data_IF_393244980523
#
_entry.id   IF_393244980523
#
_cell.length_a   1.000
_cell.length_b   1.000
_cell.length_c   1.000
_cell.angle_alpha   90.00
_cell.angle_beta   90.00
_cell.angle_gamma   90.00
#
_symmetry.space_group_name_H-M   'P 1'
#
loop_
_entity.id
_entity.type
_entity.pdbx_description
1 polymer ?
#
# COMPACT_ATOMS: atom_id res chain seq x y z
N UNK A 1 -15.05 93.15 -7.43
CA UNK A 1 -14.80 94.31 -7.89
C UNK A 1 -16.10 95.62 -8.09
N UNK A 2 -15.48 96.81 -7.08
CA UNK A 2 -16.47 97.48 -7.18
C UNK A 2 -16.21 98.50 -8.19
N UNK A 3 -17.01 99.00 -9.51
CA UNK A 3 -16.76 99.98 -10.75
C UNK A 3 -17.39 100.98 -10.25
N UNK A 4 -16.41 102.40 -9.58
CA UNK A 4 -17.22 103.15 -9.69
C UNK A 4 -17.20 104.19 -11.00
N UNK A 5 -17.98 104.65 -11.46
CA UNK A 5 -18.03 104.87 -13.27
C UNK A 5 -18.76 106.66 -13.05
N UNK A 6 -17.50 107.58 -12.81
CA UNK A 6 -17.81 108.70 -13.09
C UNK A 6 -17.75 109.55 -14.14
N UNK A 7 -18.59 110.24 -14.98
CA UNK A 7 -18.79 110.98 -15.82
C UNK A 7 -18.57 112.19 -15.59
N UNK A 8 -17.53 112.57 -16.34
CA UNK A 8 -17.01 114.38 -15.96
C UNK A 8 -17.61 114.76 -17.36
N UNK A 9 -18.03 115.70 -17.15
CA UNK A 9 -18.71 116.76 -18.45
C UNK A 9 -19.83 116.98 -18.79
N UNK A 10 -20.90 116.99 -17.67
CA UNK A 10 -22.33 116.87 -17.82
C UNK A 10 -23.25 118.21 -17.14
N UNK A 11 -24.28 118.46 -18.13
CA UNK A 11 -25.14 119.78 -17.76
C UNK A 11 -25.87 119.50 -17.00
N UNK A 12 -26.14 120.44 -15.71
CA UNK A 12 -27.08 120.20 -14.67
C UNK A 12 -28.22 119.49 -14.35
N UNK A 13 -28.90 118.92 -15.37
CA UNK A 13 -30.31 119.03 -15.37
C UNK A 13 -30.93 117.83 -16.27
N UNK A 14 -29.32 116.41 -16.15
CA UNK A 14 -29.82 115.29 -16.82
C UNK A 14 -30.20 114.12 -15.57
N UNK A 15 -31.28 113.64 -15.88
CA UNK A 15 -31.35 112.38 -14.95
C UNK A 15 -30.63 111.09 -15.13
N UNK A 16 -30.04 110.35 -14.69
CA UNK A 16 -29.74 108.74 -14.68
C UNK A 16 -30.38 108.35 -14.01
N UNK A 17 -31.14 106.97 -14.66
CA UNK A 17 -31.74 105.33 -14.14
C UNK A 17 -31.05 104.15 -14.70
N UNK A 18 -30.98 103.92 -13.52
CA UNK A 18 -30.32 102.22 -13.94
C UNK A 18 -30.93 101.04 -13.72
N UNK A 19 -31.02 99.84 -14.52
CA UNK A 19 -31.96 98.60 -14.66
C UNK A 19 -31.33 97.85 -15.01
N UNK A 20 -31.32 96.80 -14.10
CA UNK A 20 -32.37 96.13 -13.37
C UNK A 20 -31.34 96.40 -11.50
N UNK A 21 -32.34 96.59 -10.92
CA UNK A 21 -32.08 97.45 -9.25
C UNK A 21 -31.05 96.41 -8.63
N UNK A 22 -30.71 94.72 -8.85
CA UNK A 22 -29.91 94.00 -8.71
C UNK A 22 -28.57 94.50 -8.20
N UNK A 23 -28.14 94.25 -6.50
CA UNK A 23 -26.89 94.84 -6.50
C UNK A 23 -26.25 96.05 -6.79
N UNK A 24 -27.33 97.16 -7.57
CA UNK A 24 -27.11 98.52 -7.10
C UNK A 24 -27.25 99.15 -5.86
N UNK A 25 -26.12 100.76 -5.66
CA UNK A 25 -26.59 101.16 -4.26
C UNK A 25 -27.65 101.93 -4.46
N UNK A 26 -27.97 102.66 -5.34
CA UNK A 26 -29.21 103.22 -6.06
C UNK A 26 -29.57 103.17 -7.48
N UNK A 27 -31.60 103.05 -7.65
CA UNK A 27 -31.19 102.99 -9.33
C UNK A 27 -31.16 104.31 -9.89
N UNK A 28 -31.14 105.41 -9.49
CA UNK A 28 -31.10 106.84 -9.83
C UNK A 28 -29.82 107.68 -8.89
N UNK A 29 -29.33 108.46 -10.11
CA UNK A 29 -28.12 109.54 -9.56
C UNK A 29 -26.77 109.54 -10.35
N UNK A 30 -26.38 110.26 -10.35
CA UNK A 30 -25.24 110.87 -11.48
C UNK A 30 -23.62 110.06 -10.53
N UNK A 31 -23.73 109.42 -9.55
CA UNK A 31 -22.60 108.46 -9.27
C UNK A 31 -23.63 106.85 -8.29
N UNK A 32 -23.13 105.76 -9.15
CA UNK A 32 -24.43 104.23 -8.09
C UNK A 32 -23.27 103.24 -8.68
N UNK A 33 -23.22 102.71 -7.49
CA UNK A 33 -21.88 101.13 -7.40
C UNK A 33 -22.96 100.28 -7.80
N UNK A 34 -22.05 99.14 -7.94
CA UNK A 34 -22.61 98.01 -8.59
C UNK A 34 -22.04 96.74 -8.16
N UNK A 35 -22.60 96.07 -7.25
CA UNK A 35 -21.70 94.47 -6.96
C UNK A 35 -23.19 93.62 -6.94
N UNK A 36 -23.25 93.26 -8.37
CA UNK A 36 -24.05 92.20 -8.91
C UNK A 36 -23.86 90.65 -7.81
N UNK A 37 -24.68 89.78 -8.16
CA UNK A 37 -24.31 88.61 -7.31
C UNK A 37 -24.05 87.80 -8.78
N UNK A 38 -24.44 88.10 -9.61
CA UNK A 38 -23.42 87.44 -11.47
C UNK A 38 -23.50 88.19 -12.18
N UNK A 39 -22.81 87.70 -13.33
CA UNK A 39 -22.85 88.76 -14.32
C UNK A 39 -23.83 89.60 -15.04
N UNK A 40 -24.04 90.86 -14.48
CA UNK A 40 -25.04 91.27 -14.67
C UNK A 40 -24.97 92.67 -15.82
N UNK A 41 -25.54 92.78 -16.88
CA UNK A 41 -25.89 94.13 -17.78
C UNK A 41 -26.51 95.29 -17.27
N UNK A 42 -26.20 96.52 -16.82
CA UNK A 42 -27.05 97.07 -15.97
C UNK A 42 -27.27 98.92 -17.19
N UNK A 43 -28.39 98.39 -17.94
CA UNK A 43 -28.90 99.56 -18.44
C UNK A 43 -28.85 101.26 -18.16
N UNK A 44 -28.29 102.07 -18.69
CA UNK A 44 -28.23 103.67 -17.89
C UNK A 44 -29.15 104.10 -19.36
N UNK A 45 -29.99 104.72 -18.49
CA UNK A 45 -30.96 105.78 -19.44
C UNK A 45 -30.37 107.58 -19.00
N UNK A 46 -30.05 107.75 -19.14
CA UNK A 46 -29.54 109.56 -19.29
C UNK A 46 -31.09 110.48 -20.37
N UNK A 47 -31.82 110.80 -19.16
CA UNK A 47 -32.68 111.91 -19.94
C UNK A 47 -32.16 113.44 -19.60
N UNK A 48 -32.61 113.88 -20.53
CA UNK A 48 -32.48 115.56 -20.44
C UNK A 48 -33.62 116.36 -19.87
N UNK A 49 -33.47 117.85 -19.70
CA UNK A 49 -34.43 118.67 -19.12
C UNK A 49 -35.19 119.00 -20.03
N UNK A 50 -35.34 118.24 -21.45
CA UNK A 50 -36.02 119.01 -22.76
C UNK A 50 -36.68 117.22 -22.84
N UNK A 51 -36.81 116.00 -22.13
CA UNK A 51 -37.27 115.19 -21.88
C UNK A 51 -36.82 114.10 -23.52
N UNK A 52 -35.40 114.27 -23.91
CA UNK A 52 -34.73 113.30 -24.73
C UNK A 52 -33.82 112.62 -24.03
N UNK A 53 -33.68 111.52 -24.32
CA UNK A 53 -33.73 110.30 -23.40
C UNK A 53 -32.75 109.65 -24.62
N UNK A 54 -31.33 109.40 -24.14
CA UNK A 54 -30.30 108.14 -24.80
C UNK A 54 -30.20 107.07 -23.67
N UNK A 55 -29.79 105.85 -24.03
CA UNK A 55 -29.66 104.53 -23.34
C UNK A 55 -28.16 104.37 -23.67
N UNK A 56 -27.30 103.46 -22.69
CA UNK A 56 -26.24 102.93 -22.84
C UNK A 56 -26.28 101.62 -21.67
N UNK A 57 -25.53 100.94 -22.45
CA UNK A 57 -25.18 99.42 -21.06
C UNK A 57 -23.74 99.35 -20.54
N UNK A 58 -23.42 98.86 -19.54
CA UNK A 58 -22.78 98.44 -18.38
C UNK A 58 -22.64 97.71 -18.36
N UNK A 59 -21.47 96.60 -18.60
CA UNK A 59 -21.98 94.92 -18.43
C UNK A 59 -20.78 94.79 -16.72
N UNK A 60 -21.61 94.37 -15.86
CA UNK A 60 -20.23 94.01 -14.35
C UNK A 60 -20.56 92.68 -14.44
N UNK A 61 -19.06 92.10 -14.87
CA UNK A 61 -18.53 90.41 -15.02
C UNK A 61 -18.32 90.05 -13.29
N UNK A 62 -18.91 89.31 -12.88
CA UNK A 62 -17.96 88.60 -11.61
C UNK A 62 -17.51 87.65 -12.17
N UNK A 63 -16.11 87.70 -12.19
CA UNK A 63 -15.31 86.32 -12.46
C UNK A 63 -15.08 85.70 -11.20
N UNK A 64 -15.54 83.93 -11.70
CA UNK A 64 -15.11 82.98 -10.50
C UNK A 64 -13.68 83.19 -10.10
N UNK A 65 -13.55 82.93 -8.54
CA UNK A 65 -12.11 82.84 -8.32
C UNK A 65 -11.24 81.61 -8.56
N UNK A 66 -10.38 81.47 -9.45
CA UNK A 66 -9.44 80.29 -9.69
C UNK A 66 -9.12 79.57 -8.55
N UNK A 67 -9.85 78.76 -7.74
CA UNK A 67 -9.61 77.56 -6.74
C UNK A 67 -9.09 76.94 -7.43
N UNK A 68 -8.02 76.05 -6.64
CA UNK A 68 -7.26 74.71 -6.86
C UNK A 68 -7.03 74.22 -6.00
N UNK A 69 -7.50 73.09 -5.61
CA UNK A 69 -7.11 71.66 -4.89
C UNK A 69 -6.05 70.14 -5.64
N UNK A 70 -5.29 70.35 -4.86
CA UNK A 70 -4.18 69.44 -4.84
C UNK A 70 -4.10 68.58 -4.03
N UNK A 71 -4.41 67.16 -4.46
CA UNK A 71 -3.75 65.78 -3.34
C UNK A 71 -2.50 65.14 -3.59
N UNK A 72 -2.36 64.95 -2.46
CA UNK A 72 -0.82 64.59 -2.56
C UNK A 72 -1.02 62.93 -3.15
N UNK A 73 -1.94 62.76 -3.28
CA UNK A 73 -2.15 61.01 -3.71
C UNK A 73 -3.65 60.92 -4.21
N UNK A 74 -3.78 60.69 -5.45
CA UNK A 74 -5.16 59.85 -5.69
C UNK A 74 -5.84 58.56 -5.25
N UNK A 75 -5.01 58.36 -4.38
CA UNK A 75 -5.60 56.76 -3.90
C UNK A 75 -5.25 57.09 -1.84
N UNK A 76 -6.17 56.37 -1.29
CA UNK A 76 -5.88 56.19 0.27
C UNK A 76 -6.11 54.73 0.46
N UNK A 77 -4.90 54.05 1.47
CA UNK A 77 -5.45 52.66 1.52
C UNK A 77 -5.75 52.49 2.89
N UNK A 78 -6.59 51.44 3.03
CA UNK A 78 -7.02 51.38 4.86
C UNK A 78 -6.02 49.66 5.28
N UNK A 79 -6.03 49.54 6.41
CA UNK A 79 -6.69 50.30 7.21
C UNK A 79 -5.66 50.76 7.99
N UNK A 80 -4.19 50.93 7.20
CA UNK A 80 -3.23 52.35 8.15
C UNK A 80 -2.28 52.90 6.84
N UNK A 81 -3.47 53.09 5.92
CA UNK A 81 -2.37 54.06 5.41
C UNK A 81 -1.93 55.17 5.63
N UNK A 82 -0.94 56.25 5.18
CA UNK A 82 -0.40 57.44 5.33
C UNK A 82 -2.40 58.29 5.04
N UNK A 83 -2.49 59.29 6.03
CA UNK A 83 -3.70 60.28 5.21
C UNK A 83 -3.15 61.05 3.83
N UNK A 84 -3.93 61.36 3.21
CA UNK A 84 -3.70 62.41 1.94
C UNK A 84 -3.96 63.45 2.34
N UNK A 85 -2.79 64.08 1.83
CA UNK A 85 -2.21 65.57 1.89
C UNK A 85 -2.95 66.40 1.05
N UNK A 86 -4.37 67.65 1.46
CA UNK A 86 -4.97 67.85 0.44
C UNK A 86 -4.94 69.66 0.39
N UNK A 87 -4.14 70.07 -0.65
CA UNK A 87 -3.52 71.47 -0.25
C UNK A 87 -4.87 72.20 -1.29
N UNK A 88 -5.28 73.41 -0.63
CA UNK A 88 -6.21 74.52 -1.77
C UNK A 88 -5.19 75.96 -1.83
N UNK A 89 -5.52 76.17 -2.97
CA UNK A 89 -4.52 77.48 -3.38
C UNK A 89 -5.89 78.45 -3.90
N UNK A 90 -5.58 79.23 -4.36
CA UNK A 90 -6.25 80.35 -4.83
C UNK A 90 -7.45 81.30 -4.18
N UNK A 91 -7.26 81.27 -3.04
CA UNK A 91 -8.52 82.61 -1.96
C UNK A 91 -7.29 82.19 -0.53
N UNK A 92 -8.32 83.18 0.06
CA UNK A 92 -7.74 83.26 1.63
C UNK A 92 -8.32 82.69 2.25
N UNK A 93 -9.64 82.10 2.41
CA UNK A 93 -10.62 80.52 3.11
C UNK A 93 -11.34 79.68 2.57
N UNK A 94 -11.23 78.72 3.35
CA UNK A 94 -11.42 77.17 2.02
C UNK A 94 -12.34 76.21 2.97
N UNK A 95 -13.21 75.73 2.67
CA UNK A 95 -14.14 74.89 3.64
C UNK A 95 -14.35 73.83 2.64
N UNK A 96 -14.64 72.24 3.00
CA UNK A 96 -14.47 71.05 2.14
C UNK A 96 -15.95 70.48 2.30
N UNK A 97 -16.58 69.77 1.54
CA UNK A 97 -17.41 69.13 1.36
C UNK A 97 -17.36 67.94 0.66
N UNK A 98 -17.47 66.38 1.14
CA UNK A 98 -18.12 66.24 2.84
C UNK A 98 -16.99 66.65 3.70
N UNK A 99 -16.99 66.19 5.43
CA UNK A 99 -16.19 66.28 6.01
C UNK A 99 -15.23 65.14 6.30
N UNK A 100 -16.10 63.93 6.14
CA UNK A 100 -16.13 62.59 6.66
C UNK A 100 -14.41 62.40 6.07
N UNK A 101 -13.81 61.25 7.40
CA UNK A 101 -12.39 61.07 6.99
C UNK A 101 -11.58 62.15 6.92
N UNK A 102 -11.85 63.55 6.83
CA UNK A 102 -11.31 64.85 7.09
C UNK A 102 -10.74 65.22 8.15
N UNK A 103 -9.55 65.48 8.80
CA UNK A 103 -8.95 66.32 9.79
C UNK A 103 -9.76 67.60 9.93
N UNK A 104 -9.56 68.32 9.25
CA UNK A 104 -10.93 69.66 9.43
C UNK A 104 -11.77 70.00 8.19
N UNK A 105 -12.75 70.34 8.24
CA UNK A 105 -13.56 71.19 7.37
C UNK A 105 -13.21 72.36 6.53
N UNK A 106 -12.09 73.16 7.04
CA UNK A 106 -12.37 73.95 6.77
C UNK A 106 -10.54 74.47 6.70
N UNK A 107 -9.32 75.20 6.02
CA UNK A 107 -8.16 75.51 6.18
C UNK A 107 -7.27 75.24 4.97
N UNK A 108 -6.39 76.02 4.48
CA UNK A 108 -5.17 75.33 2.99
C UNK A 108 -4.82 74.21 2.94
N UNK A 109 -4.67 73.46 4.20
CA UNK A 109 -4.07 72.15 4.28
C UNK A 109 -4.97 71.65 4.79
N UNK A 110 -5.38 70.53 4.33
CA UNK A 110 -5.94 69.36 5.34
C UNK A 110 -5.62 67.79 4.67
N UNK A 111 -6.15 66.92 6.20
CA UNK A 111 -5.63 65.65 5.78
C UNK A 111 -6.82 65.09 5.43
N UNK A 112 -6.82 63.68 4.70
CA UNK A 112 -7.99 62.94 4.57
C UNK A 112 -7.42 61.24 4.42
N UNK A 113 -8.38 60.62 5.22
CA UNK A 113 -8.27 59.22 5.26
C UNK A 113 -9.64 58.67 5.32
N UNK A 114 -10.03 58.54 4.23
CA UNK A 114 -11.51 58.39 3.46
C UNK A 114 -12.18 56.77 4.10
N UNK A 115 -13.29 56.41 4.69
CA UNK A 115 -13.29 54.90 5.11
C UNK A 115 -13.97 54.29 3.52
N UNK A 116 -14.14 55.35 2.56
CA UNK A 116 -14.91 54.51 0.75
C UNK A 116 -14.14 55.40 0.09
N UNK A 117 -14.50 54.94 -1.04
CA UNK A 117 -13.85 56.14 -2.13
C UNK A 117 -14.53 57.71 -1.95
N UNK A 118 -13.92 58.92 -1.95
CA UNK A 118 -14.94 60.17 -1.90
C UNK A 118 -14.18 60.89 -2.35
N UNK A 119 -15.42 61.76 -2.82
CA UNK A 119 -14.76 63.26 -3.79
C UNK A 119 -14.91 64.02 -3.13
N UNK A 120 -13.83 64.94 -2.80
CA UNK A 120 -13.69 66.33 -1.68
C UNK A 120 -13.56 67.16 -2.70
N UNK A 121 -14.85 68.11 -2.25
CA UNK A 121 -15.17 69.27 -3.16
C UNK A 121 -14.61 70.56 -1.34
N UNK A 122 -13.77 71.62 -2.21
CA UNK A 122 -13.26 72.75 -1.80
C UNK A 122 -13.97 74.03 -2.44
N UNK A 123 -14.39 74.82 -1.44
CA UNK A 123 -15.23 76.07 -1.95
C UNK A 123 -13.77 77.25 -1.26
N UNK A 124 -13.28 77.99 -1.81
CA UNK A 124 -12.45 78.78 -1.78
C UNK A 124 -12.99 80.54 -1.86
N UNK A 125 -12.53 81.04 -0.72
CA UNK A 125 -13.10 82.79 -0.93
C UNK A 125 -12.29 83.43 -0.90
N UNK A 126 -11.97 84.71 -1.91
CA UNK A 126 -11.13 85.45 -1.45
C UNK A 126 -11.19 87.20 -0.90
N UNK A 127 -10.15 87.89 -0.32
CA UNK A 127 -10.43 89.03 0.36
C UNK A 127 -11.40 89.99 0.10
N UNK A 128 -12.09 89.60 -1.13
CA UNK A 128 -13.45 90.70 -1.47
C UNK A 128 -15.00 90.12 -1.90
N UNK A 129 -14.65 88.56 -1.51
CA UNK A 129 -15.87 87.82 -1.34
C UNK A 129 -16.01 87.41 -2.52
N UNK A 130 -15.43 87.43 -3.67
CA UNK A 130 -15.33 86.33 -4.59
C UNK A 130 -15.31 85.36 -4.19
N UNK A 131 -15.87 83.88 -4.76
CA UNK A 131 -15.65 82.52 -4.96
C UNK A 131 -15.59 81.63 -5.37
N UNK A 132 -14.90 80.49 -5.61
CA UNK A 132 -14.45 79.17 -6.54
C UNK A 132 -14.66 78.49 -6.02
N UNK A 133 -14.62 77.00 -6.94
CA UNK A 133 -14.29 75.35 -6.36
C UNK A 133 -13.48 74.84 -7.38
N UNK A 134 -12.90 73.82 -6.59
CA UNK A 134 -12.51 72.52 -7.16
C UNK A 134 -13.04 71.11 -6.42
N UNK A 135 -12.52 70.33 -7.17
CA UNK A 135 -13.04 68.65 -6.83
C UNK A 135 -11.76 68.11 -6.77
N UNK A 136 -11.35 67.03 -5.88
CA UNK A 136 -10.67 65.62 -6.05
C UNK A 136 -11.29 64.19 -5.43
N UNK A 137 -11.13 63.58 -6.65
CA UNK A 137 -11.41 62.29 -6.35
C UNK A 137 -10.52 61.23 -5.54
N UNK A 138 -10.70 60.80 -3.99
CA UNK A 138 -9.87 59.89 -3.23
C UNK A 138 -10.02 58.14 -3.78
N UNK A 139 -9.65 57.51 -4.35
CA UNK A 139 -10.01 56.18 -4.23
C UNK A 139 -9.82 55.51 -3.07
N UNK A 140 -10.56 54.41 -2.57
CA UNK A 140 -9.89 53.63 -1.77
C UNK A 140 -9.52 52.30 -2.23
N UNK A 141 -8.44 51.73 -1.80
CA UNK A 141 -7.45 50.44 -2.13
C UNK A 141 -7.45 49.71 -0.84
N UNK A 142 -7.80 48.59 -0.97
CA UNK A 142 -7.18 47.47 -0.28
C UNK A 142 -6.83 46.16 -0.95
N UNK A 143 -6.33 45.44 -0.38
CA UNK A 143 -5.46 44.32 -1.27
C UNK A 143 -5.88 42.85 -0.28
N UNK A 144 -6.37 41.92 -0.49
CA UNK A 144 -5.99 40.65 0.10
C UNK A 144 -5.54 39.86 0.02
N UNK A 145 -4.93 39.24 0.77
CA UNK A 145 -3.39 38.40 1.10
C UNK A 145 -3.86 36.96 1.67
N UNK A 146 -3.56 36.04 1.21
CA UNK A 146 -3.27 34.52 1.38
C UNK A 146 -1.63 34.25 1.88
N UNK A 147 -2.12 33.45 2.97
CA UNK A 147 -0.39 33.16 3.80
C UNK A 147 -0.43 31.72 2.94
N UNK A 148 0.55 31.62 2.47
CA UNK A 148 1.02 30.15 1.80
C UNK A 148 2.67 30.30 2.30
N UNK A 149 3.33 29.67 3.40
CA UNK A 149 4.27 29.86 3.62
C UNK A 149 5.43 28.96 3.33
N UNK A 150 4.87 27.83 2.84
CA UNK A 150 5.66 26.13 2.02
C UNK A 150 5.73 26.15 0.40
N UNK A 151 4.80 27.12 0.02
CA UNK A 151 4.31 27.17 -1.26
C UNK A 151 3.52 25.88 -2.47
N UNK A 152 2.99 25.09 -1.36
CA UNK A 152 2.18 23.97 -2.19
C UNK A 152 0.66 24.91 -2.35
N UNK A 153 0.68 25.97 -2.76
CA UNK A 153 -0.66 26.37 -3.21
C UNK A 153 -1.85 26.06 -2.25
N UNK A 154 -2.21 26.00 -0.63
CA UNK A 154 -3.21 26.08 0.05
C UNK A 154 -2.89 27.09 1.01
N UNK A 155 -3.64 28.09 1.72
CA UNK A 155 -3.47 28.85 2.60
C UNK A 155 -3.96 28.34 4.09
N UNK A 156 -3.43 28.82 4.69
CA UNK A 156 -3.97 28.73 6.28
C UNK A 156 -5.13 30.05 6.78
N UNK A 157 -5.84 29.47 7.83
CA UNK A 157 -6.66 30.87 8.17
C UNK A 157 -7.34 31.60 7.62
N UNK A 158 -7.86 32.72 8.04
CA UNK A 158 -8.61 33.76 6.92
C UNK A 158 -7.72 34.90 6.46
N UNK A 159 -8.06 34.77 4.99
CA UNK A 159 -7.55 35.92 4.15
C UNK A 159 -7.26 37.56 5.14
N UNK A 160 -6.19 38.06 4.89
CA UNK A 160 -6.11 39.29 5.49
C UNK A 160 -6.13 40.36 4.85
N UNK A 161 -6.69 41.27 4.66
CA UNK A 161 -6.76 42.97 4.28
C UNK A 161 -6.05 43.75 4.30
N UNK A 162 -5.05 44.21 3.30
CA UNK A 162 -3.85 45.15 3.63
C UNK A 162 -3.36 45.72 2.57
N UNK A 163 -2.92 46.77 2.42
CA UNK A 163 -2.49 47.27 1.07
C UNK A 163 -1.19 46.89 0.83
N UNK A 164 0.33 46.63 1.84
CA UNK A 164 1.15 45.45 1.93
C UNK A 164 0.93 44.55 2.20
N UNK A 165 2.15 44.15 1.89
CA UNK A 165 2.30 42.40 2.13
C UNK A 165 2.62 42.32 3.65
N UNK A 166 1.40 41.72 4.52
CA UNK A 166 1.71 40.97 6.25
C UNK A 166 2.91 41.01 6.09
N UNK A 167 3.50 40.05 5.38
CA UNK A 167 5.18 39.25 5.45
C UNK A 167 5.24 38.93 4.74
N UNK A 168 6.16 37.77 4.85
CA UNK A 168 6.97 36.94 4.03
C UNK A 168 5.67 35.15 4.09
N UNK A 169 5.45 34.93 2.95
CA UNK A 169 4.92 33.36 2.25
C UNK A 169 3.21 34.46 2.29
N UNK A 170 3.09 35.41 2.63
CA UNK A 170 1.22 36.11 1.67
C UNK A 170 1.91 36.46 0.21
N UNK A 171 0.76 36.10 -0.36
CA UNK A 171 0.53 36.07 -2.10
C UNK A 171 -1.14 36.47 -2.23
N UNK A 172 -1.01 37.00 -3.28
CA UNK A 172 -2.31 37.75 -3.58
C UNK A 172 -2.99 37.01 -4.77
N UNK A 173 -2.69 35.68 -5.33
CA UNK A 173 -3.26 34.52 -5.46
C UNK A 173 -4.51 34.21 -4.57
N UNK A 174 -5.42 33.61 -5.06
CA UNK A 174 -6.56 33.47 -4.40
C UNK A 174 -5.98 31.65 -4.06
N UNK A 175 -6.22 31.25 -3.33
CA UNK A 175 -6.02 29.89 -2.79
C UNK A 175 -7.26 29.32 -1.88
N UNK A 176 -7.00 27.80 -2.09
CA UNK A 176 -8.17 27.33 -1.18
C UNK A 176 -7.90 27.71 -0.11
N UNK A 177 -8.56 27.58 1.02
CA UNK A 177 -8.56 27.33 2.76
C UNK A 177 -8.07 26.02 2.94
N UNK A 178 -7.63 25.58 4.75
CA UNK A 178 -7.83 24.49 4.97
C UNK A 178 -6.32 23.55 4.88
N UNK A 179 -5.77 24.24 4.65
CA UNK A 179 -3.80 23.88 4.99
C UNK A 179 -3.93 23.86 6.61
N UNK A 180 -3.45 22.47 6.92
CA UNK A 180 -3.47 21.91 8.19
C UNK A 180 -2.05 22.09 8.14
N UNK A 181 -0.82 22.30 8.09
CA UNK A 181 0.66 22.49 8.01
C UNK A 181 0.99 23.75 7.08
N UNK A 182 1.09 24.63 7.10
CA UNK A 182 1.80 25.94 6.19
C UNK A 182 3.72 25.98 6.48
N UNK A 183 3.68 25.05 6.96
CA UNK A 183 5.86 24.66 6.67
C UNK A 183 5.63 23.49 6.42
N UNK A 184 5.19 22.59 5.85
CA UNK A 184 5.46 21.23 4.67
C UNK A 184 4.00 21.24 3.84
N UNK A 185 4.74 21.65 3.21
CA UNK A 185 4.22 21.69 1.28
C UNK A 185 3.80 20.51 0.79
N UNK A 186 3.81 19.22 1.75
CA UNK A 186 3.40 18.04 1.46
C UNK A 186 1.85 17.44 2.03
N UNK A 187 1.50 18.58 3.38
CA UNK A 187 0.26 17.94 3.78
C UNK A 187 -0.94 19.43 3.78
N UNK A 188 -1.66 18.85 2.79
CA UNK A 188 -2.71 20.06 2.37
C UNK A 188 -4.17 19.45 2.12
N UNK A 189 -4.89 19.69 1.97
CA UNK A 189 -6.56 19.31 1.61
C UNK A 189 -6.72 18.20 0.23
N UNK A 190 -6.66 17.26 0.27
CA UNK A 190 -6.44 16.72 -1.09
C UNK A 190 -4.99 15.69 -1.59
N UNK A 191 -3.78 16.37 -0.38
CA UNK A 191 -2.44 15.39 -0.78
C UNK A 191 -2.98 13.46 -0.74
N UNK A 192 -1.61 13.22 -1.22
CA UNK A 192 -1.76 11.64 -1.33
C UNK A 192 -0.86 11.30 -0.06
N UNK A 193 -1.78 10.30 0.86
CA UNK A 193 -0.79 10.28 2.01
C UNK A 193 0.69 9.07 1.87
N UNK A 194 1.22 9.34 2.50
CA UNK A 194 2.41 8.23 2.94
C UNK A 194 2.62 7.60 4.02
N UNK A 195 2.19 6.19 3.57
CA UNK A 195 1.88 5.25 4.35
C UNK A 195 3.30 4.86 5.51
N UNK A 196 2.92 4.95 6.94
CA UNK A 196 3.28 4.84 8.22
C UNK A 196 4.22 5.86 8.90
N UNK A 197 3.96 7.19 8.73
CA UNK A 197 4.68 8.55 8.76
C UNK A 197 3.75 8.93 10.17
N UNK A 198 2.56 8.58 10.38
CA UNK A 198 1.70 9.02 11.29
C UNK A 198 1.25 10.40 11.42
N UNK A 199 1.01 11.07 9.51
CA UNK A 199 0.75 12.18 9.48
C UNK A 199 -0.41 11.98 8.89
N UNK A 200 -1.47 12.73 8.64
CA UNK A 200 -2.71 13.37 7.94
C UNK A 200 -2.24 14.13 6.56
N UNK A 201 -1.66 13.69 5.68
CA UNK A 201 -1.08 14.25 4.13
C UNK A 201 -2.17 15.61 3.63
N UNK A 202 -3.36 14.55 4.02
CA UNK A 202 -4.65 15.10 2.91
C UNK A 202 -5.62 16.23 3.99
N UNK A 203 -5.26 15.72 5.35
CA UNK A 203 -6.09 17.12 6.06
C UNK A 203 -8.04 16.72 6.34
N UNK A 204 -7.59 15.20 6.00
CA UNK A 204 -9.32 14.94 6.17
C UNK A 204 -9.35 14.43 7.62
N UNK A 205 -8.75 14.60 8.30
CA UNK A 205 -8.58 13.96 9.96
C UNK A 205 -8.67 12.72 10.05
N UNK A 206 -8.42 11.55 9.39
CA UNK A 206 -8.10 9.95 9.07
C UNK A 206 -6.02 10.46 8.88
N UNK A 207 -5.65 9.44 9.49
CA UNK A 207 -4.08 9.50 9.28
C UNK A 207 -3.93 7.54 8.49
N UNK A 208 -2.82 7.60 7.41
CA UNK A 208 -2.58 6.89 6.73
C UNK A 208 -3.98 6.01 5.85
N UNK A 209 -4.90 6.66 5.86
CA UNK A 209 -5.95 5.85 5.26
C UNK A 209 -6.15 5.62 3.52
N UNK A 210 -6.05 4.65 3.22
CA UNK A 210 -6.25 4.26 1.65
C UNK A 210 -4.40 3.30 1.50
N UNK A 211 -3.94 3.32 2.65
CA UNK A 211 -2.31 2.69 2.31
C UNK A 211 -2.45 1.29 2.66
N UNK A 212 -2.60 0.94 1.17
CA UNK A 212 -1.83 -0.87 1.21
C UNK A 212 -0.35 -0.98 1.56
N UNK A 213 -0.22 -1.21 2.94
CA UNK A 213 1.31 -1.76 2.93
C UNK A 213 1.05 -3.25 2.27
N UNK A 214 1.63 -3.61 1.14
CA UNK A 214 2.31 -5.00 0.95
C UNK A 214 2.81 -5.64 1.57
N UNK A 215 2.33 -6.64 2.23
CA UNK A 215 3.13 -7.40 3.66
C UNK A 215 3.81 -8.68 2.61
N UNK A 216 4.67 -8.64 2.23
CA UNK A 216 5.37 -9.68 1.92
C UNK A 216 5.78 -10.68 2.91
N UNK A 217 5.09 -12.13 2.63
CA UNK A 217 5.75 -13.08 3.37
C UNK A 217 6.64 -13.88 2.88
N UNK A 218 7.69 -14.89 3.68
CA UNK A 218 8.58 -15.48 3.09
C UNK A 218 8.84 -16.88 3.83
N UNK A 219 8.46 -18.52 3.42
CA UNK A 219 8.64 -19.58 3.53
C UNK A 219 9.87 -20.04 3.08
N UNK A 220 10.86 -21.15 3.91
CA UNK A 220 11.39 -21.92 3.53
C UNK A 220 11.85 -23.27 3.70
N UNK A 221 11.32 -24.31 3.12
CA UNK A 221 10.89 -25.57 3.81
C UNK A 221 11.89 -26.40 2.75
N UNK A 222 12.32 -27.54 3.27
CA UNK A 222 12.51 -28.44 2.21
C UNK A 222 12.29 -30.10 3.05
N UNK A 223 11.77 -30.56 1.69
CA UNK A 223 11.04 -32.15 1.83
C UNK A 223 11.55 -32.98 1.15
N UNK A 224 11.21 -33.66 1.32
CA UNK A 224 11.20 -35.55 0.30
C UNK A 224 10.05 -35.40 -0.43
N UNK A 225 10.56 -35.66 -1.36
CA UNK A 225 9.63 -35.93 -3.03
C UNK A 225 8.78 -34.69 -3.21
N UNK A 226 7.14 -34.34 -2.40
CA UNK A 226 6.63 -33.52 -3.07
C UNK A 226 5.98 -31.99 -1.57
N UNK A 227 5.69 -31.26 -1.84
CA UNK A 227 5.40 -29.79 -1.09
C UNK A 227 3.51 -30.05 -1.16
N UNK A 228 2.80 -29.49 -0.52
CA UNK A 228 1.69 -29.26 -0.92
C UNK A 228 1.22 -27.86 -0.47
N UNK A 229 1.66 -26.53 -0.89
CA UNK A 229 1.44 -25.46 -0.51
C UNK A 229 0.04 -25.10 -0.19
N UNK A 230 -0.55 -24.73 0.79
CA UNK A 230 -2.02 -24.67 1.56
C UNK A 230 -2.32 -23.37 0.88
N UNK A 231 -1.33 -22.53 1.28
CA UNK A 231 -2.00 -20.83 0.74
C UNK A 231 -1.54 -20.77 -0.80
N UNK A 232 -1.19 -21.47 -1.45
CA UNK A 232 -1.67 -21.57 -2.80
C UNK A 232 -2.31 -22.47 -3.52
N UNK A 233 -4.08 -22.55 -2.96
CA UNK A 233 -4.57 -23.37 -3.42
C UNK A 233 -4.08 -25.03 -2.67
N UNK A 234 -3.85 -25.36 -2.31
CA UNK A 234 -3.77 -26.60 -2.28
C UNK A 234 -2.59 -27.14 -3.32
N UNK A 235 -1.71 -26.16 -3.87
CA UNK A 235 -0.87 -26.89 -5.37
C UNK A 235 0.61 -27.38 -4.87
N UNK A 236 0.49 -28.59 -5.32
CA UNK A 236 1.33 -29.87 -5.13
C UNK A 236 2.94 -29.04 -5.65
N UNK A 237 4.23 -29.47 -5.35
CA UNK A 237 4.78 -29.20 -5.97
C UNK A 237 6.52 -30.24 -5.52
N UNK A 238 6.72 -30.74 -6.93
CA UNK A 238 7.29 -31.95 -6.79
C UNK A 238 9.43 -31.58 -7.05
N UNK A 239 9.61 -30.56 -7.51
CA UNK A 239 10.54 -29.76 -7.84
C UNK A 239 11.11 -28.59 -6.88
N UNK A 240 12.20 -28.79 -6.90
CA UNK A 240 12.84 -27.64 -6.16
C UNK A 240 12.83 -25.78 -6.75
N UNK A 241 12.77 -25.11 -6.25
CA UNK A 241 12.20 -23.97 -7.03
C UNK A 241 11.87 -22.69 -5.67
N UNK A 242 11.94 -21.99 -6.08
CA UNK A 242 11.24 -20.15 -5.60
C UNK A 242 9.56 -19.86 -6.15
N UNK A 243 8.81 -20.24 -5.62
CA UNK A 243 7.62 -19.95 -5.71
C UNK A 243 6.76 -19.14 -5.20
N UNK A 244 5.89 -17.80 -6.05
CA UNK A 244 5.11 -17.08 -5.79
C UNK A 244 3.91 -17.29 -5.51
N UNK A 245 2.92 -16.18 -4.82
CA UNK A 245 1.97 -16.22 -4.94
C UNK A 245 1.49 -14.99 -4.03
N UNK A 246 0.64 -14.34 -4.89
CA UNK A 246 -0.48 -13.11 -4.62
C UNK A 246 -1.58 -13.42 -3.86
N UNK A 247 -2.04 -12.79 -3.26
CA UNK A 247 -2.93 -12.76 -2.15
C UNK A 247 -3.52 -11.03 -2.51
N UNK A 248 -4.66 -11.26 -3.28
CA UNK A 248 -5.83 -9.68 -3.21
C UNK A 248 -6.56 -9.74 -2.60
N UNK A 249 -6.97 -8.93 -1.36
CA UNK A 249 -7.58 -8.51 -0.33
C UNK A 249 -8.55 -7.64 -0.89
N UNK A 250 -9.77 -7.85 -0.36
CA UNK A 250 -11.27 -7.19 -1.05
C UNK A 250 -11.22 -5.54 -1.04
N UNK A 251 -10.02 -4.85 -0.75
CA UNK A 251 -9.76 -3.52 -0.87
C UNK A 251 -9.10 -3.66 -2.14
N UNK A 252 -8.24 -4.40 -3.03
CA UNK A 252 -7.75 -4.25 -4.16
C UNK A 252 -6.33 -4.32 -3.75
N UNK A 253 -5.65 -4.53 -2.13
CA UNK A 253 -4.43 -4.62 -1.95
C UNK A 253 -3.64 -5.81 -2.12
N UNK A 254 -2.54 -5.79 -2.84
CA UNK A 254 -1.50 -7.11 -3.26
C UNK A 254 -0.75 -7.24 -2.04
N UNK A 255 -0.66 -8.82 -1.34
CA UNK A 255 0.65 -9.56 -0.97
C UNK A 255 1.06 -10.34 -1.54
N UNK A 256 2.63 -10.39 -1.44
CA UNK A 256 3.23 -11.48 -2.30
C UNK A 256 3.57 -12.57 -1.20
N UNK A 257 3.47 -13.94 -0.94
CA UNK A 257 4.45 -14.49 -0.45
C UNK A 257 5.67 -15.24 -1.03
N UNK A 258 6.50 -15.58 -0.51
CA UNK A 258 7.48 -16.23 -1.42
C UNK A 258 7.75 -17.65 -0.50
N UNK A 259 7.34 -18.49 -1.75
CA UNK A 259 8.26 -19.70 -0.91
C UNK A 259 9.02 -20.04 -1.64
N UNK A 260 10.47 -20.36 -0.97
CA UNK A 260 11.47 -21.03 -1.34
C UNK A 260 11.69 -22.79 -0.92
N UNK A 261 11.72 -23.43 -1.95
CA UNK A 261 11.41 -24.80 -1.60
C UNK A 261 12.62 -25.75 -1.78
N UNK A 262 13.16 -26.39 -1.43
CA UNK A 262 14.07 -27.49 -1.67
C UNK A 262 13.53 -29.23 -1.33
N UNK A 263 13.36 -30.14 -2.79
CA UNK A 263 12.96 -31.15 -2.77
C UNK A 263 14.36 -32.12 -2.70
N UNK A 264 14.20 -32.73 -1.58
CA UNK A 264 15.21 -33.54 -2.05
C UNK A 264 14.93 -35.27 -2.67
N UNK A 265 15.79 -36.08 -3.07
CA UNK A 265 15.34 -37.42 -3.39
C UNK A 265 16.15 -38.20 -1.97
N UNK A 266 15.33 -38.21 -1.11
CA UNK A 266 15.20 -39.22 -0.47
C UNK A 266 15.51 -40.95 -0.74
N UNK A 267 15.79 -41.51 0.25
CA UNK A 267 15.92 -42.84 0.15
C UNK A 267 14.52 -43.81 0.52
N UNK A 268 14.46 -44.57 -0.11
CA UNK A 268 13.07 -45.24 -0.34
C UNK A 268 13.09 -46.84 1.25
N UNK A 269 12.01 -46.30 1.83
CA UNK A 269 11.69 -47.42 2.75
C UNK A 269 10.89 -48.20 2.64
N UNK A 270 11.11 -49.39 3.00
CA UNK A 270 9.69 -50.65 2.91
C UNK A 270 9.95 -51.69 4.18
N UNK A 271 8.89 -51.75 5.01
CA UNK A 271 8.49 -52.78 6.28
C UNK A 271 7.90 -53.74 5.47
N UNK A 272 7.97 -54.78 6.04
CA UNK A 272 7.90 -55.61 5.65
C UNK A 272 7.25 -56.40 6.70
N UNK A 273 6.22 -57.60 6.65
CA UNK A 273 5.91 -58.29 7.54
C UNK A 273 5.53 -59.63 6.43
N UNK A 274 6.39 -61.00 7.20
CA UNK A 274 6.43 -62.28 6.55
C UNK A 274 7.06 -62.83 8.00
N UNK A 275 6.41 -64.48 8.08
CA UNK A 275 7.23 -65.23 8.26
C UNK A 275 7.52 -66.33 7.75
N UNK A 276 8.60 -67.37 8.54
CA UNK A 276 9.86 -68.13 7.75
C UNK A 276 8.58 -69.86 8.61
N UNK A 277 8.32 -70.71 7.51
CA UNK A 277 7.89 -72.28 7.78
C UNK A 277 8.57 -72.94 9.37
N UNK A 278 9.77 -72.69 9.01
CA UNK A 278 10.30 -73.81 10.09
C UNK A 278 11.23 -72.93 11.42
N UNK A 279 10.73 -71.68 11.25
CA UNK A 279 10.80 -70.52 12.60
C UNK A 279 9.32 -70.27 13.27
N UNK A 280 8.44 -70.70 12.92
CA UNK A 280 7.25 -70.33 13.27
C UNK A 280 7.01 -71.21 14.28
N UNK A 281 6.81 -70.45 15.45
CA UNK A 281 6.51 -71.09 16.94
C UNK A 281 4.84 -71.06 17.58
N UNK A 282 4.24 -70.26 16.10
CA UNK A 282 2.91 -70.32 16.66
C UNK A 282 2.50 -68.47 17.25
N UNK A 283 1.31 -68.27 17.40
CA UNK A 283 0.83 -66.99 18.20
C UNK A 283 1.64 -65.99 17.42
N UNK A 284 1.67 -66.12 16.08
CA UNK A 284 2.48 -64.76 14.91
C UNK A 284 3.88 -64.19 15.61
N UNK A 285 4.46 -65.54 16.64
CA UNK A 285 6.24 -65.34 16.54
C UNK A 285 6.73 -66.35 15.76
N UNK A 286 8.05 -66.47 16.04
CA UNK A 286 9.30 -66.68 15.73
C UNK A 286 10.14 -66.84 16.54
N UNK A 287 11.06 -68.61 16.62
CA UNK A 287 12.37 -68.31 17.38
C UNK A 287 13.54 -67.28 17.23
N UNK A 288 14.20 -67.21 18.24
CA UNK A 288 14.81 -66.08 17.79
C UNK A 288 16.45 -66.65 17.63
N UNK A 289 16.63 -67.33 15.92
CA UNK A 289 17.28 -67.69 15.37
C UNK A 289 18.68 -67.69 15.86
N UNK A 290 19.10 -66.17 15.32
CA UNK A 290 20.40 -65.67 16.13
C UNK A 290 20.86 -65.95 16.99
N UNK A 291 19.80 -65.75 18.41
CA UNK A 291 20.10 -66.17 19.94
C UNK A 291 20.70 -67.78 20.00
N UNK A 292 19.49 -68.43 19.31
CA UNK A 292 20.14 -69.87 19.72
C UNK A 292 21.50 -70.39 18.93
N UNK A 293 21.57 -69.82 17.75
CA UNK A 293 22.44 -70.01 17.02
C UNK A 293 24.50 -69.80 17.21
N UNK A 294 23.53 -68.61 18.10
CA UNK A 294 24.96 -67.94 18.45
C UNK A 294 25.67 -67.16 17.86
N UNK A 295 24.98 -66.32 16.37
CA UNK A 295 25.21 -65.39 15.75
C UNK A 295 24.70 -63.88 15.87
N UNK A 296 24.03 -64.23 17.20
CA UNK A 296 23.32 -62.32 17.87
C UNK A 296 23.08 -62.46 19.07
N UNK A 297 22.67 -61.38 19.54
CA UNK A 297 22.39 -61.46 21.28
C UNK A 297 21.51 -60.76 21.38
N UNK A 298 20.05 -60.88 20.63
CA UNK A 298 18.98 -60.07 20.57
C UNK A 298 17.92 -61.74 21.35
N UNK A 299 17.19 -61.38 21.39
CA UNK A 299 15.33 -62.35 21.71
C UNK A 299 14.65 -62.02 20.84
N UNK A 300 14.48 -60.98 20.35
CA UNK A 300 13.99 -59.59 19.11
C UNK A 300 14.33 -60.76 18.05
N UNK A 301 14.94 -60.51 17.59
CA UNK A 301 15.90 -60.89 16.39
C UNK A 301 15.85 -62.61 15.87
N UNK A 302 15.21 -62.58 14.82
CA UNK A 302 14.90 -64.26 14.18
C UNK A 302 16.04 -64.64 13.56
N UNK A 303 16.26 -63.96 11.86
CA UNK A 303 17.44 -63.95 11.06
C UNK A 303 17.69 -63.12 9.84
N UNK A 304 18.50 -62.43 9.37
CA UNK A 304 18.75 -61.81 8.38
C UNK A 304 18.58 -62.51 7.18
N UNK A 305 17.35 -62.00 6.50
CA UNK A 305 17.18 -61.67 4.93
C UNK A 305 17.46 -60.71 3.95
N UNK A 306 17.38 -61.14 2.97
CA UNK A 306 18.11 -60.31 1.62
C UNK A 306 16.97 -59.92 0.86
N UNK A 307 16.60 -58.87 1.19
CA UNK A 307 15.73 -58.02 -0.05
C UNK A 307 15.86 -57.81 -1.08
N UNK A 308 15.05 -58.25 -2.06
CA UNK A 308 15.31 -57.33 -4.01
C UNK A 308 14.15 -56.79 -4.35
N UNK A 309 14.30 -55.77 -5.22
CA UNK A 309 13.08 -55.09 -5.81
C UNK A 309 13.55 -54.86 -7.08
N UNK A 310 12.77 -56.35 -8.00
CA UNK A 310 13.06 -56.33 -9.31
C UNK A 310 12.25 -55.54 -10.33
N UNK A 311 12.62 -55.28 -11.26
CA UNK A 311 11.89 -54.71 -11.97
C UNK A 311 10.26 -54.95 -12.73
N UNK A 312 9.37 -54.53 -12.68
CA UNK A 312 7.73 -55.30 -13.09
C UNK A 312 8.25 -55.69 -14.59
N UNK A 313 8.71 -55.45 -15.73
CA UNK A 313 8.55 -56.04 -17.03
C UNK A 313 9.75 -56.69 -17.26
N UNK A 314 10.87 -56.31 -16.70
CA UNK A 314 12.01 -57.05 -16.98
C UNK A 314 12.65 -58.14 -16.02
N UNK A 315 12.16 -58.16 -14.79
CA UNK A 315 12.45 -59.02 -14.06
C UNK A 315 13.87 -59.08 -13.48
N UNK A 316 14.89 -57.48 -14.01
CA UNK A 316 15.62 -57.72 -13.69
C UNK A 316 15.84 -56.80 -12.30
N UNK A 317 16.82 -57.08 -11.09
CA UNK A 317 17.57 -56.86 -10.10
C UNK A 317 17.54 -55.20 -10.19
N UNK A 318 17.18 -54.47 -9.79
CA UNK A 318 17.34 -52.87 -9.43
C UNK A 318 18.44 -52.54 -8.16
N UNK A 319 17.77 -52.92 -7.16
CA UNK A 319 18.07 -52.54 -5.94
C UNK A 319 17.97 -53.86 -4.92
N UNK A 320 18.96 -54.43 -3.96
CA UNK A 320 18.70 -55.40 -2.81
C UNK A 320 19.59 -54.38 -1.85
N UNK A 321 19.09 -54.77 -0.74
CA UNK A 321 19.32 -54.54 0.86
C UNK A 321 18.83 -55.64 1.81
N UNK A 322 19.46 -55.34 2.72
CA UNK A 322 19.46 -56.90 4.05
C UNK A 322 18.98 -55.90 4.84
N UNK A 323 18.01 -57.14 5.42
CA UNK A 323 17.16 -56.72 6.40
C UNK A 323 17.19 -57.61 7.99
N UNK A 324 17.21 -57.10 8.96
CA UNK A 324 16.94 -57.90 10.04
C UNK A 324 15.82 -58.11 10.60
N UNK A 325 14.99 -60.11 10.49
CA UNK A 325 13.68 -60.44 10.45
C UNK A 325 13.60 -60.37 12.01
N UNK A 326 12.52 -60.04 12.33
CA UNK A 326 11.94 -59.68 14.04
C UNK A 326 11.43 -60.95 14.13
N UNK A 327 11.44 -61.70 16.00
CA UNK A 327 10.55 -62.85 15.99
C UNK A 327 8.90 -62.65 15.78
N UNK A 328 8.73 -61.04 16.01
CA UNK A 328 7.20 -60.69 15.39
C UNK A 328 6.76 -60.77 13.87
N UNK A 329 7.60 -61.07 13.51
CA UNK A 329 7.71 -61.33 11.62
C UNK A 329 7.89 -59.99 11.14
N UNK A 330 8.38 -58.81 11.82
CA UNK A 330 8.75 -57.18 11.09
C UNK A 330 9.96 -57.35 10.78
N UNK A 331 10.07 -56.54 9.36
CA UNK A 331 11.17 -56.20 8.90
C UNK A 331 11.31 -54.66 8.20
N UNK A 332 12.57 -53.81 8.24
CA UNK A 332 12.09 -52.98 7.47
C UNK A 332 14.25 -52.17 6.89
N UNK A 333 13.73 -52.11 5.33
CA UNK A 333 14.81 -52.39 5.00
C UNK A 333 14.45 -50.72 4.13
N UNK A 334 15.88 -50.21 3.88
CA UNK A 334 16.40 -49.24 2.91
C UNK A 334 17.15 -49.30 1.76
N UNK A 335 16.07 -48.46 1.17
CA UNK A 335 16.59 -48.64 -0.80
C UNK A 335 17.48 -47.28 -1.09
N UNK A 336 17.94 -47.00 -2.03
CA UNK A 336 18.05 -45.54 -2.98
C UNK A 336 17.04 -44.83 -3.13
N UNK A 337 16.53 -43.68 -3.51
CA UNK A 337 15.99 -43.08 -4.20
C UNK A 337 15.18 -43.26 -5.43
N UNK A 338 14.53 -44.35 -4.89
CA UNK A 338 13.69 -45.41 -6.29
C UNK A 338 12.09 -44.39 -6.67
N UNK A 339 11.61 -45.03 -7.90
CA UNK A 339 10.29 -44.16 -8.44
C UNK A 339 10.16 -45.26 -9.15
N UNK A 340 9.23 -45.78 -8.81
CA UNK A 340 8.46 -47.19 -9.78
C UNK A 340 7.97 -48.04 -9.03
N UNK A 341 7.12 -49.31 -9.86
CA UNK A 341 6.52 -50.40 -9.38
C UNK A 341 7.37 -51.41 -9.61
N UNK A 342 7.64 -52.30 -8.45
CA UNK A 342 8.95 -53.41 -8.47
C UNK A 342 8.39 -54.95 -7.47
N UNK A 343 8.27 -55.62 -8.50
CA UNK A 343 8.64 -57.22 -7.11
C UNK A 343 9.32 -56.77 -6.13
N UNK A 344 9.00 -57.36 -4.70
CA UNK A 344 9.73 -57.90 -3.79
C UNK A 344 9.97 -58.72 -3.59
N UNK A 345 11.12 -59.20 -3.77
CA UNK A 345 11.34 -60.69 -3.58
C UNK A 345 12.21 -60.79 -2.62
N UNK A 346 12.02 -61.72 -1.54
CA UNK A 346 12.81 -62.18 -0.26
C UNK A 346 13.45 -63.29 -0.27
N UNK A 347 14.87 -63.34 -0.08
CA UNK A 347 16.02 -64.36 -0.03
C UNK A 347 16.28 -64.58 0.98
N UNK A 348 16.21 -66.06 1.69
CA UNK A 348 17.13 -66.09 3.25
C UNK A 348 17.73 -67.66 3.05
N UNK A 349 18.11 -68.04 3.84
CA UNK A 349 19.14 -69.13 4.09
C UNK A 349 18.67 -70.29 3.72
N UNK A 350 17.36 -70.80 4.39
CA UNK A 350 16.79 -71.90 4.48
C UNK A 350 15.50 -71.54 3.42
N UNK A 351 14.67 -71.23 2.99
CA UNK A 351 13.80 -71.15 2.23
C UNK A 351 13.68 -70.73 0.97
N UNK A 352 12.10 -71.20 0.77
CA UNK A 352 12.27 -71.32 -0.76
C UNK A 352 11.48 -69.39 -1.45
N UNK A 353 12.78 -68.62 -2.26
CA UNK A 353 12.74 -67.54 -2.83
C UNK A 353 10.94 -67.82 -3.14
N UNK A 354 10.55 -66.25 -2.05
CA UNK A 354 9.32 -65.77 -2.52
C UNK A 354 9.03 -64.14 -2.81
N UNK A 355 8.28 -63.97 -3.80
CA UNK A 355 7.90 -62.93 -4.72
C UNK A 355 6.78 -62.35 -4.23
N UNK A 356 6.35 -61.01 -3.94
CA UNK A 356 5.06 -60.14 -4.21
C UNK A 356 3.86 -61.07 -5.22
N UNK A 357 2.77 -60.80 -4.94
CA UNK A 357 1.96 -61.44 -5.56
C UNK A 357 1.71 -60.40 -6.69
N UNK A 358 1.90 -59.06 -6.65
CA UNK A 358 1.89 -57.90 -7.71
C UNK A 358 3.15 -57.10 -7.82
N UNK A 359 3.50 -56.23 -8.76
CA UNK A 359 4.34 -55.06 -8.22
C UNK A 359 3.77 -54.25 -7.43
N UNK A 360 4.74 -53.36 -6.49
CA UNK A 360 4.46 -52.72 -5.65
C UNK A 360 4.98 -51.10 -5.97
N UNK A 361 3.92 -50.24 -5.65
CA UNK A 361 4.22 -48.97 -6.20
C UNK A 361 5.48 -48.48 -4.72
N UNK A 362 6.72 -48.11 -5.16
CA UNK A 362 8.03 -47.51 -3.97
C UNK A 362 8.84 -46.34 -4.79
N UNK A 363 8.00 -45.54 -3.71
CA UNK A 363 8.69 -43.59 -3.72
C UNK A 363 9.62 -43.50 -2.36
N UNK A 364 9.46 -42.15 -2.80
CA UNK A 364 10.05 -41.55 -0.98
C UNK A 364 9.50 -41.44 0.17
N UNK A 365 7.87 -42.30 0.17
CA UNK A 365 6.93 -42.54 0.83
C UNK A 365 7.46 -43.83 1.93
N UNK A 366 7.55 -43.89 2.96
CA UNK A 366 7.58 -45.40 3.23
C UNK A 366 6.35 -46.56 3.00
N UNK A 367 6.40 -47.57 2.75
CA UNK A 367 5.38 -48.64 2.00
C UNK A 367 5.58 -49.65 2.76
N UNK A 368 4.58 -50.38 3.40
CA UNK A 368 4.46 -51.91 3.76
C UNK A 368 4.02 -52.96 3.35
N UNK A 369 4.49 -54.09 3.17
CA UNK A 369 3.95 -55.07 2.37
C UNK A 369 3.75 -56.12 3.60
N UNK A 370 2.56 -56.79 3.72
CA UNK A 370 2.48 -57.75 4.60
C UNK A 370 2.29 -59.02 3.54
N UNK A 371 3.11 -59.87 3.63
CA UNK A 371 2.95 -61.66 3.13
C UNK A 371 1.94 -62.70 3.73
N UNK A 372 2.11 -62.14 5.05
CA UNK A 372 1.77 -62.80 6.45
C UNK A 372 0.01 -63.23 6.80
N UNK A 373 -0.34 -62.53 5.49
CA UNK A 373 -2.42 -62.36 5.78
C UNK A 373 -2.95 -63.23 4.93
N UNK A 374 -2.36 -63.90 3.93
CA UNK A 374 -3.13 -64.82 2.84
C UNK A 374 -1.93 -65.73 1.42
N UNK A 375 -2.19 -66.15 1.38
CA UNK A 375 -1.53 -67.22 0.13
C UNK A 375 -0.94 -66.03 -0.77
N UNK A 376 -2.00 -65.35 -1.26
CA UNK A 376 -2.29 -64.70 -2.56
C UNK A 376 -1.15 -63.45 -2.39
N UNK A 377 -0.48 -63.11 -1.25
CA UNK A 377 0.36 -62.14 -0.86
C UNK A 377 2.04 -62.33 -1.57
N UNK A 378 2.15 -63.68 -1.70
CA UNK A 378 2.76 -64.37 -2.78
C UNK A 378 2.58 -64.85 -4.31
N UNK A 379 3.55 -64.64 -5.34
CA UNK A 379 2.97 -64.74 -6.68
C UNK A 379 2.96 -66.62 -6.43
N UNK A 380 1.80 -66.73 -7.32
CA UNK A 380 1.54 -68.01 -7.11
C UNK A 380 0.98 -68.85 -5.76
N UNK A 381 0.53 -68.47 -4.93
CA UNK A 381 0.00 -68.42 -3.61
C UNK A 381 1.17 -69.43 -2.70
N UNK A 382 2.42 -69.08 -3.51
CA UNK A 382 3.64 -69.86 -3.31
C UNK A 382 4.16 -69.97 -1.34
N UNK A 383 2.91 -70.00 -0.64
CA UNK A 383 3.18 -69.92 1.19
C UNK A 383 2.46 -70.85 1.60
N UNK A 384 3.10 -70.74 2.95
CA UNK A 384 2.39 -72.42 3.79
C UNK A 384 1.20 -71.56 4.72
N UNK A 385 -0.05 -72.04 4.92
CA UNK A 385 -0.93 -71.74 6.57
C UNK A 385 -0.40 -72.08 7.41
N UNK A 386 0.60 -71.86 7.95
CA UNK A 386 1.63 -72.49 9.73
C UNK A 386 0.24 -72.43 10.82
N UNK A 387 -1.02 -71.49 10.69
CA UNK A 387 -1.95 -71.13 11.60
C UNK A 387 -2.76 -70.22 11.06
N UNK A 388 -4.21 -70.52 11.42
CA UNK A 388 -5.34 -69.99 10.89
C UNK A 388 -5.38 -68.74 10.87
N UNK A 389 -5.26 -68.11 9.52
CA UNK A 389 -5.15 -66.93 8.79
C UNK A 389 -3.28 -66.54 8.98
N UNK A 390 -2.59 -67.08 9.18
CA UNK A 390 -0.95 -66.52 8.86
C UNK A 390 -0.61 -67.74 8.44
N UNK A 391 -0.16 -66.73 7.23
CA UNK A 391 1.20 -67.37 6.27
C UNK A 391 2.59 -67.53 6.03
N UNK A 392 3.35 -68.49 5.95
CA UNK A 392 4.87 -68.37 6.42
C UNK A 392 5.41 -68.97 5.15
N UNK A 393 6.59 -68.70 4.42
CA UNK A 393 7.85 -69.12 3.15
C UNK A 393 8.16 -70.39 3.73
N UNK A 394 7.84 -71.22 2.53
CA UNK A 394 8.38 -72.16 2.54
C UNK A 394 9.49 -72.34 2.75
N UNK A 395 10.41 -73.52 3.96
CA UNK A 395 11.40 -73.65 4.65
C UNK A 395 11.65 -75.38 3.92
N UNK A 396 12.95 -75.46 3.74
CA UNK A 396 13.85 -76.68 3.59
C UNK A 396 14.29 -76.17 2.37
N UNK A 397 14.64 -75.36 1.72
CA UNK A 397 15.70 -75.57 0.19
C UNK A 397 16.87 -74.65 0.79
N UNK A 398 17.82 -75.89 1.26
CA UNK A 398 18.99 -75.51 1.32
C UNK A 398 20.27 -75.33 0.94
N UNK A 399 20.04 -75.93 -0.71
CA UNK A 399 21.22 -75.68 -1.17
C UNK A 399 20.74 -74.69 -2.38
N UNK A 400 20.35 -73.49 -2.31
CA UNK A 400 19.48 -72.32 -3.34
C UNK A 400 19.73 -73.16 -4.41
N UNK A 401 18.92 -73.78 -4.92
CA UNK A 401 18.60 -74.03 -6.73
C UNK A 401 17.04 -73.66 -7.19
N UNK A 402 16.41 -73.09 -5.91
CA UNK A 402 15.02 -72.79 -5.92
C UNK A 402 13.80 -73.98 -5.73
N UNK A 403 13.90 -74.76 -5.24
CA UNK A 403 13.24 -76.56 -5.41
C UNK A 403 13.60 -76.81 -3.62
N UNK A 404 12.59 -77.47 -3.42
CA UNK A 404 13.01 -78.11 -1.67
C UNK A 404 12.55 -79.85 -2.74
N UNK A 405 14.14 -80.72 -2.73
CA UNK A 405 14.19 -81.76 -3.41
C UNK A 405 14.72 -82.74 -2.25
N UNK A 406 15.03 -83.97 -3.06
CA UNK A 406 16.14 -85.08 -2.20
C UNK A 406 17.56 -84.32 -2.13
N UNK A 407 18.21 -83.15 -2.58
CA UNK A 407 19.28 -82.99 -2.94
C UNK A 407 19.52 -82.03 -1.11
N UNK A 408 18.24 -81.15 -0.78
CA UNK A 408 18.55 -80.49 0.02
C UNK A 408 18.18 -81.89 1.41
N UNK A 409 17.63 -82.87 1.29
CA UNK A 409 17.29 -83.86 2.13
C UNK A 409 18.88 -84.38 2.31
N UNK A 410 19.53 -84.55 1.45
CA UNK A 410 21.15 -85.40 1.38
C UNK A 410 21.93 -84.32 2.18
N UNK A 411 21.65 -82.79 2.18
CA UNK A 411 22.69 -82.17 3.02
C UNK A 411 21.91 -82.43 4.48
N UNK A 412 20.71 -82.16 4.26
CA UNK A 412 20.48 -82.34 5.80
C UNK A 412 20.76 -83.88 6.69
N UNK A 413 20.77 -84.67 5.92
CA UNK A 413 21.32 -86.30 6.65
C UNK A 413 22.59 -85.72 6.84
N UNK A 414 23.55 -85.43 5.89
CA UNK A 414 24.81 -85.10 5.95
C UNK A 414 24.96 -84.30 7.41
N UNK A 415 24.18 -83.43 7.68
CA UNK A 415 24.83 -82.75 8.90
C UNK A 415 23.96 -83.23 10.19
N UNK A 416 23.21 -83.48 9.88
CA UNK A 416 22.84 -84.71 11.01
C UNK A 416 23.68 -85.43 11.37
N UNK A 417 24.59 -86.18 10.68
CA UNK A 417 25.34 -87.46 10.75
C UNK A 417 27.11 -86.86 11.52
N UNK A 418 27.08 -85.85 11.22
CA UNK A 418 27.81 -84.82 11.21
C UNK A 418 28.13 -84.09 12.53
N UNK A 419 26.31 -84.50 13.66
CA UNK A 419 26.19 -83.88 14.51
C UNK A 419 26.69 -82.31 14.28
N UNK A 420 26.26 -81.55 13.31
CA UNK A 420 26.60 -80.01 13.21
C UNK A 420 25.77 -78.80 13.91
N UNK A 421 25.86 -78.19 14.39
CA UNK A 421 25.54 -76.78 14.95
C UNK A 421 25.62 -75.40 14.76
N UNK A 422 24.80 -74.74 15.55
CA UNK A 422 25.12 -72.98 15.09
C UNK A 422 24.79 -72.11 13.64
N UNK A 423 25.16 -71.05 13.17
CA UNK A 423 24.51 -70.52 12.04
C UNK A 423 24.96 -71.40 10.38
N UNK A 424 24.21 -72.20 10.48
CA UNK A 424 23.98 -73.14 9.06
C UNK A 424 22.57 -73.05 8.81
N UNK A 425 22.18 -73.39 7.19
CA UNK A 425 21.26 -73.52 6.35
C UNK A 425 20.23 -74.65 6.99
N UNK A 426 21.00 -75.94 7.06
CA UNK A 426 20.45 -77.22 7.48
C UNK A 426 19.66 -77.15 9.14
N UNK A 427 20.12 -76.80 10.03
CA UNK A 427 19.22 -76.05 11.05
C UNK A 427 17.65 -75.15 10.60
N UNK A 428 16.87 -75.82 10.04
CA UNK A 428 15.44 -75.44 9.33
C UNK A 428 14.50 -74.91 10.46
N UNK A 429 14.63 -75.82 11.62
CA UNK A 429 13.61 -75.18 12.26
C UNK A 429 14.60 -74.09 13.44
N UNK A 430 15.80 -73.81 13.49
CA UNK A 430 16.22 -72.72 14.09
C UNK A 430 16.97 -72.73 15.91
N UNK A 431 16.75 -74.12 15.88
CA UNK A 431 16.91 -74.11 17.34
C UNK A 431 18.71 -74.70 18.06
N UNK A 432 19.76 -74.18 17.19
CA UNK A 432 20.70 -74.25 17.29
C UNK A 432 21.56 -75.68 16.95
N UNK A 433 20.59 -76.48 17.09
CA UNK A 433 21.20 -77.68 16.53
C UNK A 433 20.62 -78.77 15.25
N UNK A 434 21.74 -79.34 14.41
CA UNK A 434 21.35 -80.24 13.07
C UNK A 434 21.04 -81.31 13.72
N UNK A 435 19.58 -81.56 13.55
CA UNK A 435 18.81 -83.27 14.32
C UNK A 435 17.91 -83.72 13.45
N UNK A 436 17.44 -84.30 14.13
CA UNK A 436 16.36 -85.42 13.30
C UNK A 436 14.89 -84.65 13.31
N UNK A 437 14.88 -83.63 14.42
CA UNK A 437 13.69 -82.60 14.18
C UNK A 437 13.14 -81.57 13.12
N UNK A 438 14.32 -81.74 12.38
CA UNK A 438 14.79 -80.81 10.96
C UNK A 438 14.01 -81.38 10.07
N UNK A 439 14.25 -83.11 9.82
CA UNK A 439 13.72 -83.78 8.35
C UNK A 439 11.92 -83.48 8.40
N UNK A 440 10.95 -83.85 9.25
CA UNK A 440 9.44 -84.14 8.47
C UNK A 440 9.47 -82.20 8.15
N UNK A 441 9.55 -80.94 8.22
CA UNK A 441 9.14 -79.96 7.55
C UNK A 441 9.95 -80.33 6.16
N UNK A 442 11.15 -80.61 5.62
CA UNK A 442 11.53 -80.82 4.57
C UNK A 442 11.44 -82.04 3.94
N UNK A 443 11.05 -82.85 4.42
CA UNK A 443 10.22 -84.06 3.72
C UNK A 443 9.00 -83.94 3.39
N UNK A 444 8.29 -82.78 4.51
CA UNK A 444 6.73 -82.56 3.63
C UNK A 444 6.83 -81.79 2.50
N UNK A 445 7.26 -81.19 2.58
CA UNK A 445 8.18 -80.28 1.47
C UNK A 445 8.15 -80.42 0.16
N UNK A 446 8.88 -81.28 0.32
CA UNK A 446 9.61 -82.87 -0.86
C UNK A 446 8.30 -83.58 -1.28
N UNK A 447 7.67 -83.96 -0.57
CA UNK A 447 6.38 -84.54 -0.72
C UNK A 447 5.18 -83.65 -1.68
N UNK A 448 5.14 -82.36 -0.99
CA UNK A 448 4.31 -81.58 -1.82
C UNK A 448 4.92 -80.45 -2.61
N UNK A 449 6.12 -80.73 -3.56
CA UNK A 449 6.86 -80.41 -4.84
C UNK A 449 6.80 -79.50 -4.44
N UNK A 450 7.39 -78.35 -3.73
CA UNK A 450 7.59 -77.11 -3.50
C UNK A 450 8.81 -76.69 -4.14
N UNK A 451 8.88 -75.38 -4.77
CA UNK A 451 9.33 -74.45 -5.38
C UNK A 451 9.30 -73.49 -5.45
N UNK A 452 10.29 -72.17 -6.13
CA UNK A 452 10.08 -71.06 -6.29
C UNK A 452 9.01 -70.85 -7.70
N UNK A 453 7.87 -70.03 -7.39
CA UNK A 453 7.27 -69.22 -8.02
C UNK A 453 7.05 -68.08 -8.50
N UNK A 454 7.32 -67.38 -9.79
CA UNK A 454 7.61 -66.29 -10.19
C UNK A 454 6.85 -66.09 -11.56
N UNK A 455 7.02 -64.58 -11.78
CA UNK A 455 6.86 -64.46 -12.91
C UNK A 455 7.84 -64.66 -14.74
#
# INVERSE_FOLDING_TARGET
MSTTHTYTGVPTSTVYTYAPATGLSATTGSVVSAIPSTNTVYTVTATDINGCFGTTTVSVTRTNLPVDLVASSSSYCVPNGTPVTLTSTGGVSYSYSPIIGLSSGTGSVVTASPASTTQYIVTGIDSTGCWGRDSVLITLVSTTWYLDADGDGYSVGTPVVNCVSPGAGYTTNVLPFGDCNDNNAFVYPGATEICGNGIDENCNGQIDEGCCIPNSGASSYTVCSSYVWVENNNTAYTNSGVYLHTFTNAGGCDSIHTLSLTVNQCNSILNLHLYLQGFYIGSGLMTPVLLNEGAGLSTTETDSINVELRDQLSYSEVASANAMLNTDGTASCTFPALNGSYYIVINHRNNVQTWSASPVAIGALPVSYDFATAANKAYGDNMKEVESGIWAFFGGEINQDENVDLIDLGILEADINDFQFGYISSDVNGDGNVDLLDSPMVEQNINDFIYSNHP
#
